data_IF_591091782704
#
_entry.id   IF_591091782704
#
_cell.length_a   1.000
_cell.length_b   1.000
_cell.length_c   1.000
_cell.angle_alpha   90.00
_cell.angle_beta   90.00
_cell.angle_gamma   90.00
#
_symmetry.space_group_name_H-M   'P 1'
#
loop_
_entity.id
_entity.type
_entity.pdbx_description
1 polymer ?
#
# COMPACT_ATOMS: atom_id res chain seq x y z
N UNK A 1 2.85 25.32 0.40
CA UNK A 1 3.26 24.39 1.19
C UNK A 1 3.99 23.55 0.10
N UNK A 2 4.52 22.29 0.19
CA UNK A 2 4.88 21.25 -0.92
C UNK A 2 4.62 20.18 -0.15
N UNK A 3 3.81 19.18 -1.18
CA UNK A 3 3.46 18.00 -0.90
C UNK A 3 4.41 16.56 -2.02
N UNK A 4 4.71 15.60 -1.22
CA UNK A 4 5.94 14.25 -1.80
C UNK A 4 4.17 13.45 -1.89
N UNK A 5 4.68 13.06 -2.87
CA UNK A 5 3.86 11.99 -3.48
C UNK A 5 4.72 10.60 -4.08
N UNK A 6 3.73 9.53 -4.06
CA UNK A 6 4.55 7.87 -4.99
C UNK A 6 5.51 7.83 -4.02
N UNK A 7 6.34 7.05 -5.45
CA UNK A 7 7.70 6.28 -4.56
C UNK A 7 8.97 7.35 -4.00
N UNK A 8 9.02 8.78 -3.93
CA UNK A 8 9.69 10.00 -3.23
C UNK A 8 8.91 10.08 -1.80
N UNK A 9 7.29 9.38 -1.77
CA UNK A 9 7.27 9.64 -0.74
C UNK A 9 7.04 8.14 0.67
N UNK A 10 6.80 7.34 -0.18
CA UNK A 10 6.93 5.67 0.37
C UNK A 10 7.14 4.63 -1.02
N UNK A 11 8.56 4.52 -0.80
CA UNK A 11 9.14 3.42 -1.61
C UNK A 11 8.94 2.28 -0.92
N UNK A 12 8.99 0.95 -1.52
CA UNK A 12 8.89 -0.37 -1.23
C UNK A 12 9.25 -1.27 -2.00
N UNK A 13 9.49 -2.73 -1.39
CA UNK A 13 10.10 -3.81 -2.54
C UNK A 13 8.90 -3.75 -3.92
N UNK A 14 9.99 -3.42 -4.83
CA UNK A 14 8.84 -3.92 -6.07
C UNK A 14 8.08 -5.56 -6.57
N UNK A 15 8.67 -6.31 -6.12
CA UNK A 15 7.85 -7.73 -6.36
C UNK A 15 6.92 -7.85 -6.56
N UNK A 16 5.87 -7.02 -5.82
CA UNK A 16 4.07 -6.97 -5.81
C UNK A 16 3.55 -6.11 -7.23
N UNK A 17 4.65 -5.27 -7.81
CA UNK A 17 4.19 -4.28 -8.85
C UNK A 17 2.72 -3.21 -7.75
N UNK A 18 3.25 -3.17 -6.83
CA UNK A 18 1.80 -2.10 -6.17
C UNK A 18 1.97 -0.84 -6.01
N UNK A 19 3.10 -0.18 -6.22
CA UNK A 19 3.70 1.07 -6.02
C UNK A 19 3.09 1.84 -6.99
N UNK A 20 2.41 1.65 -8.14
CA UNK A 20 1.87 2.88 -9.29
C UNK A 20 0.49 2.48 -8.61
N UNK A 21 -0.06 1.38 -8.25
CA UNK A 21 -1.41 0.91 -7.37
C UNK A 21 -1.78 2.54 -6.08
N UNK A 22 -0.74 1.97 -5.24
CA UNK A 22 -0.60 3.51 -3.96
C UNK A 22 -0.70 4.82 -4.80
N UNK A 23 0.64 4.93 -5.75
CA UNK A 23 0.39 6.54 -6.22
C UNK A 23 -1.11 6.95 -6.86
N UNK A 24 -1.73 5.94 -7.56
CA UNK A 24 -2.66 6.19 -8.28
C UNK A 24 -4.15 6.37 -7.26
N UNK A 25 -4.22 5.77 -6.46
CA UNK A 25 -5.31 5.86 -4.86
C UNK A 25 -4.91 6.80 -4.47
N UNK A 26 -3.46 7.24 -4.45
CA UNK A 26 -3.26 8.59 -3.68
C UNK A 26 -3.49 9.71 -4.30
N UNK A 27 -3.28 9.72 -5.39
CA UNK A 27 -3.67 10.94 -6.49
C UNK A 27 -5.67 11.17 -6.77
N UNK A 28 -6.46 10.18 -6.25
CA UNK A 28 -7.80 10.18 -6.23
C UNK A 28 -7.95 10.56 -4.45
N UNK A 29 -7.60 10.24 -3.79
CA UNK A 29 -7.89 10.86 -2.54
C UNK A 29 -7.48 12.07 -2.56
N UNK A 30 -6.64 12.81 -2.45
CA UNK A 30 -6.13 13.89 -2.64
C UNK A 30 -6.54 15.07 -3.71
N UNK A 31 -7.02 14.73 -4.74
CA UNK A 31 -7.73 15.49 -5.72
C UNK A 31 -9.14 15.32 -4.84
N UNK A 32 -9.78 14.34 -4.27
CA UNK A 32 -11.20 14.61 -3.98
C UNK A 32 -11.26 15.40 -2.24
N UNK A 33 -10.25 15.28 -1.86
CA UNK A 33 -9.92 16.21 -0.53
C UNK A 33 -9.61 18.07 -0.99
N UNK A 34 -8.89 18.43 -2.18
CA UNK A 34 -8.77 19.39 -2.59
C UNK A 34 -10.03 20.35 -2.89
N UNK A 35 -10.19 19.12 -4.17
CA UNK A 35 -11.66 19.99 -4.64
C UNK A 35 -12.39 20.89 -4.31
N UNK A 36 -12.88 20.69 -2.84
CA UNK A 36 -13.53 21.68 -1.69
C UNK A 36 -12.49 23.11 -2.20
N UNK A 37 -11.20 22.89 -1.86
CA UNK A 37 -10.12 24.18 -1.34
C UNK A 37 -10.06 25.30 -2.82
N UNK A 38 -10.72 27.04 -2.38
CA UNK A 38 -10.73 27.83 -3.00
C UNK A 38 -9.49 28.30 -2.89
N UNK A 39 -8.94 28.26 -1.68
CA UNK A 39 -7.97 29.04 -1.90
C UNK A 39 -6.77 28.36 -1.04
N UNK A 40 -5.62 28.33 -1.49
CA UNK A 40 -4.75 27.34 -1.53
C UNK A 40 -3.72 27.83 -0.01
N UNK A 41 -3.73 29.55 0.14
CA UNK A 41 -2.82 30.07 0.69
C UNK A 41 -3.36 30.39 2.40
N UNK A 42 -4.62 29.59 2.79
CA UNK A 42 -5.06 29.27 3.49
C UNK A 42 -4.38 27.97 4.49
N UNK A 43 -3.38 28.31 5.39
CA UNK A 43 -2.60 27.30 5.87
C UNK A 43 -3.32 26.47 6.93
N UNK A 44 -4.06 26.87 7.50
CA UNK A 44 -4.76 26.23 8.49
C UNK A 44 -5.70 25.70 8.32
N UNK A 45 -6.64 25.67 7.12
CA UNK A 45 -7.49 24.75 6.31
C UNK A 45 -7.07 24.05 5.52
N UNK A 46 -5.89 24.01 4.66
CA UNK A 46 -5.09 23.06 3.71
C UNK A 46 -4.59 22.01 5.15
N UNK A 47 -4.14 22.16 6.16
CA UNK A 47 -3.43 21.72 6.83
C UNK A 47 -4.49 20.33 7.49
N UNK A 48 -5.68 20.67 7.93
CA UNK A 48 -6.78 19.49 8.03
C UNK A 48 -6.76 19.17 6.96
N UNK A 49 -6.86 19.25 5.53
CA UNK A 49 -7.08 18.64 4.36
C UNK A 49 -5.79 17.60 4.32
N UNK A 50 -4.98 18.06 4.47
CA UNK A 50 -3.59 17.22 4.25
C UNK A 50 -3.47 16.13 5.76
N UNK A 51 -3.85 16.53 6.93
CA UNK A 51 -3.96 15.05 8.01
C UNK A 51 -5.28 14.32 7.70
N UNK A 52 -6.12 14.28 7.09
CA UNK A 52 -7.26 13.85 6.40
C UNK A 52 -6.71 12.89 5.07
N UNK A 53 -5.42 13.33 4.40
CA UNK A 53 -5.29 12.74 3.44
C UNK A 53 -3.81 11.87 3.76
N UNK A 54 -3.16 12.00 4.85
CA UNK A 54 -2.34 10.99 5.65
C UNK A 54 -3.33 9.66 6.31
N UNK A 55 -4.56 9.68 6.64
CA UNK A 55 -5.20 8.95 7.50
C UNK A 55 -5.87 8.31 6.45
N UNK A 56 -6.33 8.78 5.55
CA UNK A 56 -7.35 7.83 4.72
C UNK A 56 -5.90 7.13 3.71
N UNK A 57 -5.06 7.27 3.50
CA UNK A 57 -3.83 6.57 2.65
C UNK A 57 -3.38 5.52 3.59
N UNK A 58 -3.61 5.26 4.91
CA UNK A 58 -2.91 3.91 5.61
C UNK A 58 -3.63 2.93 5.48
N UNK A 59 -4.77 2.67 5.03
CA UNK A 59 -4.85 1.61 5.06
C UNK A 59 -4.37 0.22 3.78
N UNK A 60 -4.71 1.11 2.61
CA UNK A 60 -4.26 0.91 1.57
C UNK A 60 -3.14 0.81 1.36
N UNK A 61 -1.78 1.37 1.71
CA UNK A 61 -0.63 1.33 1.18
C UNK A 61 -0.01 0.25 2.73
N UNK A 62 -0.49 0.44 3.98
CA UNK A 62 -0.39 -0.49 5.16
C UNK A 62 -0.28 -2.04 4.05
N UNK A 63 -1.47 -2.50 3.52
CA UNK A 63 -1.56 -3.80 3.27
C UNK A 63 -1.10 -4.13 2.69
N UNK A 64 -0.86 -3.29 1.04
CA UNK A 64 0.27 -3.23 0.29
C UNK A 64 1.46 -3.13 0.85
N UNK A 65 2.01 -2.83 1.94
CA UNK A 65 3.06 -2.61 2.39
C UNK A 65 3.62 -4.50 3.26
N UNK A 66 2.70 -4.33 3.95
CA UNK A 66 2.72 -5.69 4.67
C UNK A 66 2.84 -7.06 4.03
N UNK A 67 1.79 -6.83 3.12
CA UNK A 67 1.77 -8.47 1.72
C UNK A 67 2.79 -8.06 0.51
N UNK A 68 3.62 -6.76 0.21
CA UNK A 68 5.24 -7.26 -0.64
C UNK A 68 6.26 -7.75 0.90
N UNK A 69 6.27 -7.16 2.46
CA UNK A 69 7.42 -7.84 2.75
C UNK A 69 7.03 -9.13 3.04
N UNK A 70 5.73 -9.65 3.09
CA UNK A 70 5.22 -10.99 3.71
C UNK A 70 6.13 -12.12 1.94
N UNK A 71 5.42 -11.68 1.65
CA UNK A 71 5.63 -12.36 0.06
C UNK A 71 7.23 -12.43 -0.58
N UNK A 72 8.44 -11.60 -0.10
CA UNK A 72 9.47 -10.86 0.46
C UNK A 72 10.05 -12.12 0.82
N UNK A 73 9.76 -12.25 1.60
CA UNK A 73 10.26 -13.30 3.23
C UNK A 73 9.82 -14.32 2.67
N UNK A 74 8.65 -14.70 2.12
CA UNK A 74 8.09 -16.60 1.53
C UNK A 74 9.06 -16.93 0.36
N UNK A 75 9.45 -15.87 -0.91
CA UNK A 75 10.03 -16.24 -1.28
C UNK A 75 11.05 -16.26 -1.94
N UNK A 76 12.60 -15.68 -1.15
CA UNK A 76 13.38 -16.13 -0.83
C UNK A 76 14.07 -17.03 -0.39
N UNK A 77 14.93 -17.84 -1.21
CA UNK A 77 15.18 -19.44 -0.83
C UNK A 77 16.25 -19.36 0.32
N UNK A 78 15.62 -19.84 1.59
CA UNK A 78 16.23 -19.84 3.13
C UNK A 78 16.03 -21.53 2.83
N UNK A 79 17.71 -21.74 3.59
CA UNK A 79 17.61 -23.32 4.41
C UNK A 79 16.83 -23.55 5.35
N UNK A 80 15.57 -22.83 5.83
CA UNK A 80 14.79 -22.75 6.96
C UNK A 80 13.97 -23.91 6.60
N UNK A 81 13.67 -24.63 7.44
CA UNK A 81 12.34 -25.74 6.94
C UNK A 81 11.11 -25.22 7.46
N UNK A 82 11.02 -24.75 8.37
CA UNK A 82 10.03 -23.74 8.83
C UNK A 82 9.31 -22.60 7.54
N UNK A 83 10.13 -22.02 6.94
CA UNK A 83 9.85 -21.46 5.82
C UNK A 83 9.63 -21.75 4.32
N UNK A 84 9.64 -23.37 3.99
CA UNK A 84 9.55 -24.31 3.22
C UNK A 84 7.94 -24.92 3.28
N UNK A 85 7.90 -25.14 4.73
CA UNK A 85 6.53 -25.79 4.83
C UNK A 85 5.41 -24.64 4.81
N UNK A 86 5.82 -23.09 4.98
CA UNK A 86 4.89 -22.20 4.63
C UNK A 86 4.53 -21.94 3.80
N UNK A 87 5.49 -21.83 2.65
CA UNK A 87 5.49 -21.75 1.53
C UNK A 87 4.57 -22.52 1.00
N UNK A 88 4.66 -23.99 1.23
CA UNK A 88 3.71 -25.15 0.70
C UNK A 88 2.32 -25.03 1.09
N UNK A 89 2.40 -24.66 2.50
CA UNK A 89 1.08 -24.71 2.87
C UNK A 89 0.22 -23.46 2.28
N UNK A 90 0.86 -21.98 1.97
CA UNK A 90 0.23 -21.27 1.26
C UNK A 90 0.03 -21.92 -0.09
N UNK A 91 0.34 -22.47 -0.76
CA UNK A 91 0.42 -22.92 -2.26
C UNK A 91 -0.96 -23.74 -2.28
N UNK A 92 -0.64 -24.83 -1.08
CA UNK A 92 -2.32 -25.54 -0.96
C UNK A 92 -2.95 -24.71 -0.88
N UNK A 93 -3.27 -24.02 0.13
CA UNK A 93 -4.51 -23.36 0.61
C UNK A 93 -4.79 -22.24 -1.19
N UNK A 94 -4.02 -21.53 -1.77
CA UNK A 94 -4.53 -21.10 -2.95
C UNK A 94 -5.14 -21.83 -3.73
N UNK A 95 -4.44 -23.31 -4.14
CA UNK A 95 -5.29 -24.67 -4.41
C UNK A 95 -6.53 -24.80 -4.19
N UNK A 96 -6.80 -24.66 -3.26
CA UNK A 96 -8.15 -24.72 -2.03
C UNK A 96 -9.13 -24.14 -3.26
N UNK A 97 -8.89 -23.04 -3.77
CA UNK A 97 -9.93 -22.38 -4.62
C UNK A 97 -10.88 -21.58 -3.86
N UNK A 98 -11.91 -20.72 -4.93
CA UNK A 98 -12.87 -20.18 -3.83
C UNK A 98 -12.25 -18.75 -3.60
N UNK A 99 -12.83 -18.72 -1.99
CA UNK A 99 -12.29 -17.55 -0.84
C UNK A 99 -11.06 -17.60 -0.57
N UNK A 100 -10.45 -18.83 -0.93
CA UNK A 100 -9.07 -18.44 -0.63
C UNK A 100 -7.78 -18.02 -1.62
N UNK A 101 -8.45 -17.53 -2.93
CA UNK A 101 -7.97 -17.31 -3.75
C UNK A 101 -8.45 -16.13 -4.83
N UNK A 102 -9.56 -15.27 -4.20
CA UNK A 102 -10.08 -14.61 -4.88
C UNK A 102 -9.90 -13.37 -3.93
N UNK A 103 -9.53 -13.05 -2.63
CA UNK A 103 -8.66 -12.17 -1.84
C UNK A 103 -7.95 -11.07 -2.22
#
# INVERSE_FOLDING_TARGET
GALLLGDAFNSRHPLTGGGMTVALSDIVVLRDLLRPVRNFNDKEALSKYIEAFYTLRKPLASTINTFASAMYKFFLISSDEAKMEIRAACFDYLCLGGVCSSG
#
